data_IF_920364805260
#
_entry.id   IF_920364805260
#
_cell.length_a   1.000
_cell.length_b   1.000
_cell.length_c   1.000
_cell.angle_alpha   90.00
_cell.angle_beta   90.00
_cell.angle_gamma   90.00
#
_symmetry.space_group_name_H-M   'P 1'
#
loop_
_entity.id
_entity.type
_entity.pdbx_description
1 polymer ?
#
# COMPACT_ATOMS: atom_id res chain seq x y z
N UNK A 1 8.35 -15.99 -15.40
CA UNK A 1 7.30 -14.91 -14.77
C UNK A 1 7.65 -14.02 -15.75
N UNK A 2 7.11 -13.81 -17.02
CA UNK A 2 7.10 -13.03 -18.03
C UNK A 2 7.06 -11.30 -17.24
N UNK A 3 8.16 -10.52 -18.08
CA UNK A 3 8.54 -9.14 -17.61
C UNK A 3 7.71 -8.53 -18.28
N UNK A 4 5.89 -8.43 -17.97
CA UNK A 4 5.23 -7.81 -18.62
C UNK A 4 5.90 -6.48 -18.33
N UNK A 5 6.35 -5.58 -19.71
CA UNK A 5 6.11 -4.06 -19.80
C UNK A 5 4.80 -3.36 -19.96
N UNK A 6 4.28 -2.79 -19.20
CA UNK A 6 3.42 -2.11 -18.78
C UNK A 6 3.16 -0.90 -20.07
N UNK A 7 2.53 -1.10 -21.14
CA UNK A 7 2.31 0.13 -22.11
C UNK A 7 1.30 0.72 -22.44
N UNK A 8 1.22 2.11 -21.97
CA UNK A 8 -0.41 2.63 -22.04
C UNK A 8 -1.00 2.35 -23.04
N UNK A 9 -0.52 1.88 -24.46
CA UNK A 9 -1.19 1.71 -26.36
C UNK A 9 -2.57 0.48 -25.47
N UNK A 10 -1.66 -0.46 -24.81
CA UNK A 10 -2.09 -1.75 -24.40
C UNK A 10 -3.13 -1.77 -23.18
N UNK A 11 -3.04 -0.70 -22.34
CA UNK A 11 -3.63 -0.62 -20.82
C UNK A 11 -5.44 -0.82 -21.76
N UNK A 12 -5.82 -1.57 -20.53
CA UNK A 12 -7.60 -2.26 -20.97
C UNK A 12 -8.04 -1.18 -19.92
N UNK A 13 -7.35 -0.75 -19.30
CA UNK A 13 -8.56 0.89 -18.44
C UNK A 13 -7.82 1.90 -19.72
N UNK A 14 -8.95 3.07 -19.82
CA UNK A 14 -7.96 4.24 -20.38
C UNK A 14 -7.54 5.40 -19.27
N UNK A 15 -7.89 4.86 -18.01
CA UNK A 15 -7.05 5.67 -16.30
C UNK A 15 -5.76 5.33 -16.67
N UNK A 16 -4.91 4.05 -16.63
CA UNK A 16 -4.08 3.55 -16.94
C UNK A 16 -3.00 3.77 -18.50
N UNK A 17 -3.93 4.40 -18.89
CA UNK A 17 -3.24 4.29 -20.79
C UNK A 17 -3.58 5.95 -21.13
N UNK A 18 -4.42 6.30 -21.61
CA UNK A 18 -4.88 7.29 -22.38
C UNK A 18 -4.93 8.74 -21.26
N UNK A 19 -5.72 8.56 -20.06
CA UNK A 19 -5.41 9.45 -19.52
C UNK A 19 -4.38 9.44 -18.14
N UNK A 20 -3.60 8.71 -18.09
CA UNK A 20 -2.73 7.87 -17.26
C UNK A 20 -1.91 9.56 -16.73
N UNK A 21 -1.34 10.50 -17.65
CA UNK A 21 -1.10 11.77 -16.98
C UNK A 21 -1.74 12.66 -16.42
N UNK A 22 -3.41 12.29 -16.74
CA UNK A 22 -4.23 13.01 -15.31
C UNK A 22 -4.23 12.51 -14.01
N UNK A 23 -3.95 10.95 -14.03
CA UNK A 23 -4.01 10.39 -13.00
C UNK A 23 -2.55 10.28 -12.23
N UNK A 24 -1.69 10.71 -12.65
CA UNK A 24 0.11 10.59 -12.16
C UNK A 24 -0.27 11.18 -10.41
N UNK A 25 -1.15 12.20 -10.34
CA UNK A 25 -0.92 12.45 -8.51
C UNK A 25 -1.83 11.56 -7.46
N UNK A 26 -2.86 10.52 -8.17
CA UNK A 26 -3.44 9.91 -7.87
C UNK A 26 -2.41 8.21 -7.82
N UNK A 27 -1.67 8.19 -8.33
CA UNK A 27 -0.92 6.51 -8.72
C UNK A 27 -0.37 6.47 -7.39
N UNK A 28 0.44 7.56 -6.55
CA UNK A 28 0.70 6.69 -5.40
C UNK A 28 0.08 6.56 -4.10
N UNK A 29 -1.41 6.40 -4.12
CA UNK A 29 -2.58 6.08 -3.57
C UNK A 29 -3.16 5.00 -3.44
N UNK A 30 -3.94 4.88 -4.81
CA UNK A 30 -4.43 4.65 -5.53
C UNK A 30 -4.19 2.79 -6.58
N UNK A 31 -2.79 2.84 -6.54
CA UNK A 31 -2.41 1.48 -6.68
C UNK A 31 -1.76 0.51 -6.22
N UNK A 32 -1.48 -0.63 -6.25
CA UNK A 32 -1.22 -1.61 -5.54
C UNK A 32 0.31 -1.06 -4.51
N UNK A 33 0.90 -0.49 -5.34
CA UNK A 33 2.36 0.04 -4.36
C UNK A 33 1.57 1.06 -3.84
N UNK A 34 0.53 1.98 -3.60
CA UNK A 34 -0.21 2.79 -2.68
C UNK A 34 -0.75 1.99 -1.71
N UNK A 35 -1.59 0.60 -2.16
CA UNK A 35 -2.24 -0.27 -1.05
C UNK A 35 -1.24 -0.40 -0.02
N UNK A 36 0.32 -1.29 -0.71
CA UNK A 36 1.32 -1.95 -0.08
C UNK A 36 1.74 -0.79 1.09
N UNK A 37 2.07 0.65 0.19
CA UNK A 37 3.06 1.59 0.95
C UNK A 37 2.17 1.92 2.10
N UNK A 38 0.87 1.69 2.46
CA UNK A 38 -0.33 2.94 3.36
C UNK A 38 -0.50 1.80 4.37
N UNK A 39 -0.43 0.28 3.81
CA UNK A 39 -1.35 -1.32 4.33
C UNK A 39 0.45 -1.35 5.24
N UNK A 40 1.12 -1.36 5.27
CA UNK A 40 2.54 -1.08 5.73
C UNK A 40 2.37 -0.60 7.38
N UNK A 41 2.90 0.55 7.21
CA UNK A 41 2.60 1.27 8.38
C UNK A 41 1.39 1.12 9.54
N UNK A 42 0.57 1.10 9.07
CA UNK A 42 -0.84 0.31 9.48
C UNK A 42 -0.85 -0.80 10.35
N UNK A 43 -0.14 -1.85 9.49
CA UNK A 43 -0.16 -3.17 10.38
C UNK A 43 1.18 -2.77 11.71
N UNK A 44 2.17 -2.13 11.51
CA UNK A 44 3.08 -1.76 12.04
C UNK A 44 2.80 -1.05 13.65
N UNK A 45 1.68 0.01 13.50
CA UNK A 45 0.85 0.81 14.55
C UNK A 45 0.05 -0.22 15.09
N UNK A 46 -0.38 -0.78 14.05
CA UNK A 46 -1.55 -1.97 14.65
C UNK A 46 -0.46 -3.01 15.88
N UNK A 47 0.16 -3.25 15.83
CA UNK A 47 0.95 -4.12 16.32
C UNK A 47 1.65 -3.05 17.78
N UNK A 48 2.14 -2.02 17.77
CA UNK A 48 2.33 -1.23 18.30
C UNK A 48 0.91 -0.63 19.87
N UNK A 49 -0.14 -0.73 18.92
CA UNK A 49 -1.36 -0.17 19.63
C UNK A 49 -1.31 -1.38 20.81
N UNK A 50 -1.75 -2.93 20.38
CA UNK A 50 -1.95 -3.83 21.12
C UNK A 50 -0.70 -4.10 21.83
N UNK A 51 0.68 -3.75 21.84
CA UNK A 51 1.80 -3.91 22.69
C UNK A 51 1.39 -2.98 24.15
N UNK A 52 0.87 -2.40 23.93
CA UNK A 52 0.74 -1.02 24.81
C UNK A 52 -0.47 -1.27 25.51
N UNK A 53 -1.48 -2.21 25.12
CA UNK A 53 -3.03 -1.89 25.56
C UNK A 53 -2.93 -2.91 27.21
N UNK A 54 -3.46 -2.00 28.06
CA UNK A 54 -2.94 -2.90 29.23
C UNK A 54 -4.00 -3.85 29.59
N UNK A 55 -5.41 -4.21 28.67
CA UNK A 55 -5.81 -5.45 28.78
C UNK A 55 -5.25 -6.82 28.05
N UNK A 56 -4.29 -6.70 27.17
CA UNK A 56 -3.83 -7.30 26.22
C UNK A 56 -2.32 -7.96 27.13
N UNK A 57 -2.41 -8.96 27.90
CA UNK A 57 -1.18 -9.28 28.69
C UNK A 57 -0.17 -10.38 27.99
N UNK A 58 -0.96 -11.03 27.71
CA UNK A 58 -0.28 -11.85 26.66
C UNK A 58 1.19 -11.38 25.55
N UNK A 59 1.01 -10.03 25.37
CA UNK A 59 1.76 -9.64 24.59
C UNK A 59 3.00 -8.84 24.85
N UNK A 60 4.27 -9.24 24.78
CA UNK A 60 5.13 -8.32 25.20
C UNK A 60 5.43 -7.39 24.39
N UNK A 61 5.96 -6.19 25.53
CA UNK A 61 6.35 -5.04 24.82
C UNK A 61 7.72 -4.90 23.92
N UNK A 62 7.05 -3.83 23.12
CA UNK A 62 8.11 -3.95 21.74
C UNK A 62 9.26 -3.48 22.15
N UNK A 63 10.76 -4.13 21.82
CA UNK A 63 12.09 -3.27 21.99
C UNK A 63 11.91 -2.34 21.36
N UNK A 64 12.91 -1.26 21.83
CA UNK A 64 13.45 -0.06 20.73
C UNK A 64 14.53 -0.92 19.72
#
# INVERSE_FOLDING_TARGET
>A
MTNQVSNQLTAVSPLDGRYASKCDSLSPFFSEYGLLKFRKPVAIRWQQALAVHPQITELASLSD
#
